data_IF_406643392200
#
_entry.id   IF_406643392200
#
_cell.length_a   1.000
_cell.length_b   1.000
_cell.length_c   1.000
_cell.angle_alpha   90.00
_cell.angle_beta   90.00
_cell.angle_gamma   90.00
#
_symmetry.space_group_name_H-M   'P 1'
#
loop_
_entity.id
_entity.type
_entity.pdbx_description
1 polymer ?
#
# COMPACT_ATOMS: atom_id res chain seq x y z
N UNK A 1 -10.93 12.18 0.28
CA UNK A 1 -10.40 10.64 0.59
C UNK A 1 -8.84 10.90 1.36
N UNK A 2 -8.92 10.62 2.81
CA UNK A 2 -7.40 10.92 3.16
C UNK A 2 -6.72 9.21 3.33
N UNK A 3 -6.08 9.01 2.17
CA UNK A 3 -5.45 7.86 2.79
C UNK A 3 -4.25 7.56 3.76
N UNK A 4 -3.64 7.15 4.38
CA UNK A 4 -2.35 7.73 5.57
C UNK A 4 -1.77 6.14 5.12
N UNK A 5 0.05 6.83 4.85
CA UNK A 5 0.90 5.72 5.07
C UNK A 5 1.07 5.11 6.76
N UNK A 6 1.16 3.75 6.85
CA UNK A 6 1.33 2.95 7.57
C UNK A 6 2.86 2.31 7.64
N UNK A 7 3.83 2.71 9.06
CA UNK A 7 5.07 2.39 9.18
C UNK A 7 5.66 1.52 10.48
N UNK A 8 6.81 0.24 9.85
CA UNK A 8 7.37 -0.23 11.32
C UNK A 8 8.99 0.13 11.56
N UNK A 9 9.39 0.41 12.91
CA UNK A 9 10.21 0.72 13.51
C UNK A 9 10.80 0.01 14.33
N UNK A 10 11.74 -0.41 14.27
CA UNK A 10 12.42 -1.42 15.82
C UNK A 10 13.51 -1.05 16.52
N UNK A 11 13.52 -0.30 17.53
CA UNK A 11 14.68 -0.52 18.56
C UNK A 11 14.71 -1.58 19.66
N UNK A 12 16.02 -1.74 19.75
CA UNK A 12 16.55 -2.46 20.19
C UNK A 12 16.80 -3.24 22.17
N UNK A 13 15.28 -2.50 22.96
CA UNK A 13 15.86 -2.36 24.22
C UNK A 13 14.90 -2.27 25.11
N UNK A 14 13.44 -2.46 24.42
CA UNK A 14 11.84 -2.70 25.29
C UNK A 14 11.97 -3.80 25.09
N UNK A 15 11.28 -4.54 25.67
CA UNK A 15 10.28 -6.44 25.45
C UNK A 15 8.99 -5.80 25.00
N UNK A 16 8.48 -4.67 24.36
CA UNK A 16 7.58 -4.37 23.59
C UNK A 16 7.88 -3.53 22.45
N UNK A 17 7.84 -3.98 21.31
CA UNK A 17 8.19 -2.90 19.78
C UNK A 17 7.40 -1.99 20.25
N UNK A 18 7.64 -0.65 20.65
CA UNK A 18 7.26 0.58 20.20
C UNK A 18 6.62 1.03 18.82
N UNK A 19 5.60 0.65 18.34
CA UNK A 19 5.26 1.83 16.82
C UNK A 19 4.89 2.96 16.81
N UNK A 20 5.84 3.65 15.90
CA UNK A 20 5.29 4.72 15.64
C UNK A 20 5.42 5.50 14.54
N UNK A 21 3.93 5.97 14.48
CA UNK A 21 3.83 6.50 12.76
C UNK A 21 3.99 8.10 12.33
N UNK A 22 3.75 7.98 11.42
CA UNK A 22 4.18 9.47 11.20
C UNK A 22 3.15 9.74 9.00
N UNK A 23 2.42 10.38 9.63
CA UNK A 23 1.46 10.53 8.56
C UNK A 23 1.44 11.96 8.05
N UNK A 24 2.21 12.46 6.60
CA UNK A 24 1.63 13.20 6.27
C UNK A 24 1.09 13.23 4.75
N UNK A 25 -0.08 14.47 4.76
CA UNK A 25 -0.44 14.45 3.24
C UNK A 25 0.39 15.34 2.10
N UNK A 26 0.57 14.87 1.14
CA UNK A 26 1.16 15.76 -0.02
C UNK A 26 0.43 17.17 -0.38
N UNK A 27 -0.78 17.20 -0.47
CA UNK A 27 -1.88 18.12 -0.51
C UNK A 27 -3.38 17.80 -0.49
N UNK A 28 -4.32 18.61 -0.27
CA UNK A 28 -5.45 18.61 -0.72
C UNK A 28 -6.26 18.46 -1.71
N UNK A 29 -5.89 18.63 -2.64
CA UNK A 29 -6.29 19.00 -3.81
C UNK A 29 -5.76 17.48 -4.88
N UNK A 30 -6.52 17.62 -6.44
CA UNK A 30 -6.26 16.49 -6.93
C UNK A 30 -4.86 16.60 -7.32
N UNK A 31 -3.97 17.71 -7.88
CA UNK A 31 -3.01 18.06 -8.21
C UNK A 31 -1.93 17.22 -7.41
N UNK A 32 -2.15 17.24 -5.69
CA UNK A 32 -1.26 16.42 -5.06
C UNK A 32 -1.19 14.82 -5.05
N UNK A 33 -1.57 14.14 -6.44
CA UNK A 33 -1.59 13.19 -6.88
C UNK A 33 -0.45 13.03 -7.84
N UNK A 34 0.10 14.09 -7.93
CA UNK A 34 1.12 14.64 -9.57
C UNK A 34 1.86 15.32 -8.77
N UNK A 35 2.38 15.71 -7.88
CA UNK A 35 3.73 15.89 -7.12
C UNK A 35 4.46 15.19 -6.70
N UNK A 36 5.88 14.57 -7.41
CA UNK A 36 6.54 13.28 -7.26
C UNK A 36 7.47 14.63 -6.45
N UNK A 37 8.02 15.76 -6.57
CA UNK A 37 9.02 16.41 -5.90
C UNK A 37 8.54 16.01 -4.26
N UNK A 38 6.97 16.81 -4.42
CA UNK A 38 6.59 16.89 -2.56
C UNK A 38 6.66 15.49 -1.87
N UNK A 39 6.50 14.52 -2.81
CA UNK A 39 6.41 13.71 -2.47
C UNK A 39 7.90 12.56 -1.90
N UNK A 40 8.85 13.00 -2.74
CA UNK A 40 10.38 12.85 -2.14
C UNK A 40 10.51 13.56 -0.86
N UNK A 41 10.31 15.26 -0.63
CA UNK A 41 10.24 15.94 0.44
C UNK A 41 9.98 15.50 1.51
N UNK A 42 8.76 14.89 1.54
CA UNK A 42 8.07 14.04 2.92
C UNK A 42 8.48 13.00 3.25
N UNK A 43 9.20 12.44 2.11
CA UNK A 43 9.88 10.82 2.66
C UNK A 43 10.72 11.14 3.44
N UNK A 44 11.60 11.68 2.69
CA UNK A 44 13.28 12.23 3.39
C UNK A 44 13.11 13.00 5.13
N UNK A 45 11.66 13.67 5.05
CA UNK A 45 11.45 14.29 6.30
C UNK A 45 11.08 13.17 7.41
N UNK A 46 9.85 12.23 6.93
CA UNK A 46 9.77 11.14 7.75
C UNK A 46 11.17 9.98 7.76
N UNK A 47 11.97 9.73 7.38
CA UNK A 47 13.11 8.81 7.18
C UNK A 47 14.09 9.55 8.16
N UNK A 48 13.95 10.81 8.47
CA UNK A 48 14.80 11.97 8.86
C UNK A 48 14.39 11.49 10.53
N UNK A 49 13.05 11.56 10.46
CA UNK A 49 11.97 11.19 11.81
C UNK A 49 11.96 9.69 12.48
N UNK A 50 13.24 8.84 11.87
CA UNK A 50 13.25 7.61 11.96
C UNK A 50 12.20 6.47 11.20
N UNK A 51 11.80 6.69 10.46
CA UNK A 51 11.17 5.75 9.43
C UNK A 51 11.87 4.86 8.71
N UNK A 52 11.36 3.51 9.39
CA UNK A 52 12.51 2.52 8.25
C UNK A 52 11.90 1.81 6.82
N UNK A 53 10.55 1.83 7.02
CA UNK A 53 9.60 1.65 5.73
C UNK A 53 9.12 2.80 5.47
N UNK A 54 8.30 2.57 3.99
CA UNK A 54 7.79 4.22 3.40
C UNK A 54 6.08 3.24 3.06
N UNK A 55 5.17 3.87 3.40
CA UNK A 55 3.92 3.42 2.50
C UNK A 55 3.15 4.75 1.89
N UNK A 56 2.57 4.34 0.73
CA UNK A 56 2.11 5.48 0.01
C UNK A 56 0.89 5.54 -0.91
N UNK A 57 -0.33 5.84 -0.66
CA UNK A 57 -1.36 6.08 -1.17
C UNK A 57 -1.07 7.55 -2.39
N UNK A 58 -0.77 7.77 -3.12
CA UNK A 58 -0.41 9.62 -3.30
C UNK A 58 -0.40 9.34 -5.06
N UNK A 59 -0.80 8.22 -5.92
CA UNK A 59 -1.23 7.97 -7.20
C UNK A 59 0.56 8.43 -7.67
N UNK A 60 0.61 9.01 -8.60
CA UNK A 60 1.76 9.40 -9.68
C UNK A 60 3.15 10.06 -8.13
N UNK A 61 2.75 10.75 -7.65
CA UNK A 61 3.76 11.34 -6.47
C UNK A 61 4.21 10.46 -6.22
N UNK A 62 3.80 8.72 -5.84
CA UNK A 62 4.03 7.90 -5.40
C UNK A 62 5.78 7.87 -5.72
N UNK A 63 5.90 7.76 -7.18
CA UNK A 63 6.96 7.42 -7.98
C UNK A 63 8.64 8.32 -7.26
N UNK A 64 8.27 9.78 -6.56
CA UNK A 64 9.05 10.45 -5.67
C UNK A 64 9.80 9.88 -4.39
N UNK A 65 8.05 9.21 -3.80
CA UNK A 65 8.63 8.63 -2.20
C UNK A 65 9.44 7.28 -2.35
N UNK A 66 9.24 6.79 -3.59
CA UNK A 66 9.87 5.34 -3.67
C UNK A 66 11.12 5.60 -4.09
N UNK A 67 11.58 6.70 -4.94
CA UNK A 67 12.99 6.98 -5.40
C UNK A 67 13.91 7.47 -3.57
N UNK A 68 12.84 8.62 -2.87
CA UNK A 68 13.52 8.64 -1.74
C UNK A 68 14.27 7.84 -0.98
N UNK A 69 13.01 6.51 -0.76
CA UNK A 69 13.12 5.85 0.11
C UNK A 69 14.80 4.82 -0.03
N UNK A 70 14.12 4.32 -1.56
CA UNK A 70 15.67 3.72 -1.95
C UNK A 70 16.88 4.33 -1.68
N UNK A 71 16.92 5.61 -2.09
CA UNK A 71 18.11 6.51 -2.00
C UNK A 71 18.84 7.15 -0.87
N UNK A 72 18.27 6.38 0.79
CA UNK A 72 18.39 6.66 2.03
C UNK A 72 18.44 4.70 2.10
N UNK A 73 18.26 3.84 1.49
CA UNK A 73 18.26 2.48 1.75
C UNK A 73 17.19 2.19 2.93
N UNK A 74 15.75 2.82 2.77
CA UNK A 74 14.67 2.66 3.30
C UNK A 74 13.74 1.73 2.37
N UNK A 75 13.02 0.96 3.04
CA UNK A 75 11.96 -0.09 2.66
C UNK A 75 10.84 0.99 2.04
N UNK A 76 9.96 0.64 0.97
CA UNK A 76 8.93 0.66 0.87
C UNK A 76 7.83 -0.01 -0.08
N UNK A 77 6.80 -0.06 0.69
CA UNK A 77 5.13 -0.32 0.37
C UNK A 77 4.65 0.31 -0.79
N UNK A 78 4.58 -0.18 -1.93
CA UNK A 78 3.72 1.04 -3.41
C UNK A 78 2.29 0.66 -3.26
N UNK A 79 1.27 1.11 -4.51
CA UNK A 79 0.47 1.03 -4.07
C UNK A 79 -0.57 0.71 -5.85
N UNK A 80 -1.50 0.13 -5.75
CA UNK A 80 -2.66 0.41 -6.94
C UNK A 80 -2.14 -0.75 -8.08
N UNK A 81 -0.91 -0.84 -8.54
CA UNK A 81 -0.03 -1.90 -8.86
C UNK A 81 1.07 -2.61 -8.35
N UNK A 82 1.85 -3.85 -8.85
CA UNK A 82 3.04 -4.29 -8.56
C UNK A 82 3.77 -2.86 -8.62
N UNK A 83 4.55 -2.30 -7.99
CA UNK A 83 5.66 -1.28 -8.58
C UNK A 83 7.07 -1.46 -8.54
N UNK A 84 7.12 -2.80 -8.10
CA UNK A 84 8.41 -3.18 -8.43
C UNK A 84 8.63 -3.60 -10.10
N UNK A 85 7.92 -4.10 -10.74
CA UNK A 85 8.02 -4.19 -11.65
C UNK A 85 8.02 -3.25 -12.49
N UNK A 86 7.64 -1.84 -12.19
CA UNK A 86 8.04 -0.46 -12.80
C UNK A 86 8.89 0.33 -12.61
N UNK A 87 9.24 0.13 -11.53
CA UNK A 87 10.51 0.57 -10.73
C UNK A 87 11.70 0.26 -11.51
N UNK A 88 12.68 1.29 -11.70
CA UNK A 88 13.87 1.40 -11.57
C UNK A 88 14.76 -0.37 -10.96
N UNK A 89 15.76 -0.57 -11.65
CA UNK A 89 16.08 -1.63 -11.04
C UNK A 89 16.45 -1.30 -9.41
N UNK A 90 17.43 -0.62 -9.63
CA UNK A 90 18.06 0.20 -8.47
C UNK A 90 17.14 0.16 -7.64
N UNK A 91 16.39 0.94 -7.24
CA UNK A 91 14.72 0.64 -6.73
C UNK A 91 14.23 -0.48 -6.14
N UNK A 92 14.31 -1.57 -6.87
CA UNK A 92 13.60 -2.64 -6.56
C UNK A 92 13.99 -3.43 -5.54
N UNK A 93 14.76 -3.41 -4.97
CA UNK A 93 15.32 -4.03 -3.69
C UNK A 93 15.05 -3.37 -2.36
N UNK A 94 14.09 -2.21 -2.71
CA UNK A 94 13.65 -1.51 -1.42
C UNK A 94 11.89 -1.91 -1.27
N UNK A 95 11.60 -2.06 -2.50
CA UNK A 95 10.69 -2.31 -2.58
C UNK A 95 9.61 -3.67 -1.98
N UNK A 96 9.10 -3.76 -0.89
CA UNK A 96 8.66 -4.71 -0.01
C UNK A 96 7.32 -5.48 -0.51
N UNK A 97 6.27 -4.82 -1.47
CA UNK A 97 5.45 -5.61 -1.78
C UNK A 97 4.71 -3.63 -2.15
N UNK A 98 3.59 -4.41 -2.93
CA UNK A 98 2.52 -3.45 -3.45
C UNK A 98 0.92 -3.79 -2.63
N UNK A 99 0.35 -2.75 -1.69
CA UNK A 99 -1.25 -2.58 -1.80
C UNK A 99 -1.69 -3.18 -3.31
N UNK A 100 -2.68 -4.04 -3.78
CA UNK A 100 -2.91 -3.60 -5.01
C UNK A 100 -4.44 -3.80 -4.99
N UNK A 101 -4.38 -2.52 -5.92
CA UNK A 101 -6.01 -2.28 -5.99
C UNK A 101 -6.33 -3.00 -7.85
N UNK A 102 -6.99 -3.92 -8.11
CA UNK A 102 -7.75 -4.44 -8.89
C UNK A 102 -8.62 -3.58 -9.62
N UNK A 103 -8.29 -2.33 -10.05
CA UNK A 103 -9.50 -1.37 -11.00
C UNK A 103 -9.42 -2.05 -12.13
N UNK A 104 -8.53 -2.86 -12.95
CA UNK A 104 -8.48 -3.50 -14.26
C UNK A 104 -9.46 -4.67 -13.99
N UNK A 105 -10.06 -5.44 -13.30
CA UNK A 105 -10.66 -6.31 -13.18
C UNK A 105 -12.36 -5.40 -12.39
N UNK A 106 -12.04 -4.58 -12.14
CA UNK A 106 -13.68 -4.03 -11.70
C UNK A 106 -14.00 -3.32 -12.99
N UNK A 107 -13.33 -2.78 -13.75
CA UNK A 107 -13.46 -2.27 -14.71
C UNK A 107 -14.10 -2.92 -16.15
N UNK A 108 -13.45 -4.33 -16.02
CA UNK A 108 -13.54 -5.29 -17.07
C UNK A 108 -14.65 -6.10 -16.69
N UNK A 109 -14.77 -6.37 -15.50
CA UNK A 109 -16.58 -7.10 -14.69
C UNK A 109 -17.23 -6.10 -15.02
N UNK A 110 -17.22 -5.18 -15.05
CA UNK A 110 -18.29 -4.09 -15.33
C UNK A 110 -18.62 -4.52 -16.59
N UNK A 111 -17.36 -3.69 -17.84
CA UNK A 111 -17.83 -4.07 -19.32
C UNK A 111 -18.72 -5.13 -19.79
N UNK A 112 -18.10 -6.69 -18.91
CA UNK A 112 -18.40 -7.95 -19.26
C UNK A 112 -19.73 -7.57 -19.14
N UNK A 113 -20.53 -7.57 -17.75
CA UNK A 113 -21.47 -7.70 -17.80
C UNK A 113 -22.55 -6.78 -18.30
N UNK A 114 -22.16 -5.87 -18.97
CA UNK A 114 -23.15 -5.10 -19.99
C UNK A 114 -23.37 -5.51 -21.07
N UNK A 115 -21.80 -6.22 -22.05
CA UNK A 115 -22.29 -6.68 -22.89
C UNK A 115 -22.71 -7.83 -22.99
N UNK A 116 -23.27 -9.10 -21.71
CA UNK A 116 -23.62 -9.93 -21.61
C UNK A 116 -25.00 -10.05 -20.77
N UNK A 117 -25.56 -8.70 -21.20
CA UNK A 117 -26.98 -7.99 -20.87
C UNK A 117 -27.65 -8.47 -19.19
N UNK A 118 -26.06 -8.52 -18.32
CA UNK A 118 -26.31 -9.09 -16.77
C UNK A 118 -26.14 -8.08 -16.06
N UNK A 119 -25.61 -6.76 -16.81
CA UNK A 119 -25.60 -5.57 -15.56
C UNK A 119 -26.94 -5.08 -14.70
N UNK A 120 -25.79 -5.17 -14.01
CA UNK A 120 -26.90 -4.64 -12.37
C UNK A 120 -26.62 -3.47 -11.79
N UNK A 121 -26.93 -2.23 -11.96
CA UNK A 121 -26.77 -1.05 -10.97
C UNK A 121 -27.09 -0.99 -9.78
N UNK A 122 -25.96 -0.27 -8.78
CA UNK A 122 -26.00 -0.48 -7.14
C UNK A 122 -24.58 -0.27 -7.18
N UNK A 123 -24.52 -0.54 -5.75
CA UNK A 123 -22.91 -0.57 -5.44
C UNK A 123 -22.35 -2.27 -5.59
N UNK A 124 -20.99 -2.14 -5.81
CA UNK A 124 -20.50 -3.37 -5.91
C UNK A 124 -18.86 -3.52 -5.08
N UNK A 125 -18.67 -4.12 -4.28
CA UNK A 125 -17.41 -4.26 -3.72
C UNK A 125 -17.12 -4.66 -3.98
N UNK A 126 -14.93 -4.63 -4.05
CA UNK A 126 -14.06 -5.25 -4.57
C UNK A 126 -12.78 -5.66 -3.16
N UNK A 127 -13.35 -5.63 -2.52
CA UNK A 127 -12.30 -6.99 -1.28
C UNK A 127 -11.55 -7.72 -1.75
N UNK A 128 -10.88 -8.69 -0.49
CA UNK A 128 -10.09 -9.13 -0.45
C UNK A 128 -10.32 -10.76 -0.77
N UNK A 129 -12.40 -10.86 -0.68
CA UNK A 129 -12.94 -12.12 -1.18
C UNK A 129 -13.08 -12.02 -2.68
N UNK A 130 -13.13 -10.65 -3.48
CA UNK A 130 -13.30 -10.37 -4.40
C UNK A 130 -12.27 -10.78 -5.51
N UNK A 131 -11.17 -11.16 -4.38
CA UNK A 131 -9.24 -10.19 -5.41
C UNK A 131 -9.54 -8.92 -5.95
N UNK A 132 -10.68 -8.22 -5.40
CA UNK A 132 -10.38 -6.66 -5.84
C UNK A 132 -9.06 -5.95 -4.91
N UNK A 133 -8.87 -6.56 -3.76
CA UNK A 133 -7.15 -6.05 -3.23
C UNK A 133 -6.32 -7.05 -2.88
N UNK A 134 -5.03 -6.94 -2.53
CA UNK A 134 -4.42 -7.58 -2.48
C UNK A 134 -2.90 -6.61 -2.17
N UNK A 135 -1.95 -7.82 -2.09
CA UNK A 135 -0.65 -7.37 -1.97
C UNK A 135 0.21 -8.33 -3.11
N UNK A 136 1.36 -7.37 -3.36
CA UNK A 136 2.17 -7.96 -4.43
C UNK A 136 3.44 -9.04 -4.12
N UNK A 137 3.12 -10.10 -5.10
CA UNK A 137 4.50 -11.27 -4.58
C UNK A 137 4.78 -11.78 -5.87
N UNK A 138 6.07 -11.30 -5.93
CA UNK A 138 6.91 -11.84 -7.60
C UNK A 138 8.66 -12.19 -7.11
N UNK A 139 9.31 -12.47 -8.44
CA UNK A 139 10.82 -12.41 -8.16
C UNK A 139 11.70 -11.32 -7.16
N UNK A 140 11.39 -10.32 -7.42
CA UNK A 140 12.05 -9.24 -6.53
C UNK A 140 11.89 -8.88 -5.04
N UNK A 141 10.26 -9.50 -4.80
CA UNK A 141 10.02 -9.30 -3.21
C UNK A 141 9.55 -10.44 -2.59
N UNK A 142 9.23 -11.81 -3.40
CA UNK A 142 8.73 -13.05 -2.59
C UNK A 142 10.15 -12.89 -1.18
N UNK A 143 11.24 -13.00 -1.40
CA UNK A 143 12.15 -13.27 -0.38
C UNK A 143 11.98 -11.92 0.72
N UNK A 144 11.90 -10.91 0.43
CA UNK A 144 11.46 -9.92 1.13
C UNK A 144 10.54 -10.04 2.22
N UNK A 145 9.49 -11.03 2.11
CA UNK A 145 8.17 -10.97 2.99
C UNK A 145 8.28 -12.49 3.45
N UNK A 146 9.13 -13.44 2.91
CA UNK A 146 8.92 -14.70 3.10
C UNK A 146 8.96 -15.00 4.49
N UNK A 147 9.27 -14.56 5.47
CA UNK A 147 8.84 -14.80 6.94
C UNK A 147 7.44 -14.14 7.76
N UNK A 148 7.08 -12.78 6.98
CA UNK A 148 6.22 -12.49 7.39
C UNK A 148 4.96 -12.74 6.05
N UNK A 149 4.97 -13.72 5.23
CA UNK A 149 3.80 -14.45 4.28
C UNK A 149 2.84 -15.30 5.31
N UNK A 150 3.43 -16.23 6.07
CA UNK A 150 2.35 -17.06 6.77
C UNK A 150 1.25 -15.95 7.55
N UNK A 151 1.80 -14.87 8.09
CA UNK A 151 1.28 -14.21 9.18
C UNK A 151 -0.05 -13.38 8.11
N UNK A 152 0.62 -12.83 6.88
CA UNK A 152 -0.35 -11.87 5.84
C UNK A 152 -1.47 -13.07 5.31
N UNK A 153 -1.32 -14.29 5.06
CA UNK A 153 -2.10 -15.21 4.76
C UNK A 153 -3.27 -15.59 5.69
N UNK A 154 -2.73 -15.96 7.05
CA UNK A 154 -3.37 -15.92 8.56
C UNK A 154 -4.03 -14.78 7.87
N UNK A 155 -3.88 -13.50 8.46
CA UNK A 155 -4.88 -11.77 8.48
C UNK A 155 -5.63 -12.50 7.52
N UNK A 156 -5.27 -12.05 6.10
CA UNK A 156 -6.11 -12.59 5.29
C UNK A 156 -7.56 -13.58 5.33
N UNK A 157 -7.26 -14.65 5.13
CA UNK A 157 -8.21 -15.48 5.97
C UNK A 157 -9.36 -15.04 6.82
N UNK A 158 -8.87 -14.49 7.70
CA UNK A 158 -9.38 -14.14 8.96
C UNK A 158 -10.28 -12.86 8.77
N UNK A 159 -9.96 -11.95 7.48
CA UNK A 159 -10.42 -10.54 7.21
C UNK A 159 -11.61 -11.50 6.12
N UNK A 160 -11.69 -12.33 5.29
CA UNK A 160 -12.15 -12.90 4.18
C UNK A 160 -13.43 -13.52 4.99
N UNK A 161 -13.21 -14.33 6.30
CA UNK A 161 -13.95 -15.32 6.92
C UNK A 161 -14.60 -13.95 8.17
N UNK A 162 -14.43 -13.03 7.85
CA UNK A 162 -15.03 -12.25 9.23
C UNK A 162 -14.69 -11.97 10.42
N UNK A 163 -13.83 -12.82 10.80
CA UNK A 163 -13.46 -12.55 12.27
C UNK A 163 -12.41 -11.71 12.54
N UNK A 164 -11.69 -11.04 11.27
CA UNK A 164 -11.30 -9.64 11.68
C UNK A 164 -12.30 -8.49 10.76
N UNK A 165 -13.21 -7.72 11.92
CA UNK A 165 -13.57 -6.55 10.88
C UNK A 165 -12.52 -5.10 10.89
N UNK A 166 -11.99 -5.04 9.19
CA UNK A 166 -11.48 -3.73 8.69
C UNK A 166 -12.02 -2.65 9.37
N UNK A 167 -11.86 -1.84 10.22
CA UNK A 167 -12.23 -0.44 10.79
C UNK A 167 -11.95 0.55 8.74
N UNK A 168 -13.40 1.00 9.14
CA UNK A 168 -13.78 1.81 7.84
C UNK A 168 -13.58 3.08 7.98
N UNK A 169 -13.55 3.54 9.36
CA UNK A 169 -12.98 4.95 9.78
C UNK A 169 -12.46 4.75 11.13
N UNK A 170 -11.76 6.57 11.72
CA UNK A 170 -10.82 6.28 12.51
C UNK A 170 -11.78 6.32 14.03
N UNK A 171 -13.12 6.23 13.72
CA UNK A 171 -13.97 6.24 15.01
C UNK A 171 -13.65 4.10 15.50
N UNK A 172 -13.96 3.47 14.70
CA UNK A 172 -13.34 2.42 15.06
C UNK A 172 -12.03 1.97 15.12
N UNK A 173 -11.08 2.78 15.27
CA UNK A 173 -10.02 2.77 15.53
C UNK A 173 -9.55 2.62 17.20
N UNK A 174 -9.71 1.91 17.95
CA UNK A 174 -9.86 2.43 19.31
C UNK A 174 -8.81 1.47 20.10
#
# INVERSE_FOLDING_TARGET
LKFGSWLYCREPKTLTPIFRFYSDNIGITGDAFKDPVKGKELTLKQIKNGADVIYHASGASGVGLIEAAASQKKFVIGVDSDQSLTAPEAQRPYILTSMLKRVDTAVFETIKSMVENNFKGGYKEFGLKENGVGYAENEFNKDLIADIKPRLEEIKTKIINGEIKVPTSKKEIK
#
